data_IF_889328990915
#
_entry.id   IF_889328990915
#
_cell.length_a   1.000
_cell.length_b   1.000
_cell.length_c   1.000
_cell.angle_alpha   90.00
_cell.angle_beta   90.00
_cell.angle_gamma   90.00
#
_symmetry.space_group_name_H-M   'P 1'
#
loop_
_entity.id
_entity.type
_entity.pdbx_description
1 polymer ?
#
# COMPACT_ATOMS: atom_id res chain seq x y z
N UNK A 1 0.90 -25.19 -17.00
CA UNK A 1 0.42 -23.97 -16.08
C UNK A 1 1.20 -23.78 -14.59
N UNK A 2 1.92 -24.42 -14.18
CA UNK A 2 2.62 -24.49 -12.80
C UNK A 2 3.76 -23.73 -13.21
N UNK A 3 4.68 -23.81 -14.43
CA UNK A 3 5.80 -22.91 -15.07
C UNK A 3 5.35 -21.80 -15.15
N UNK A 4 4.64 -21.34 -15.70
CA UNK A 4 4.34 -19.61 -15.86
C UNK A 4 4.52 -18.90 -14.89
N UNK A 5 3.08 -19.73 -13.57
CA UNK A 5 3.02 -19.39 -12.20
C UNK A 5 4.61 -18.84 -11.59
N UNK A 6 5.21 -20.15 -11.53
CA UNK A 6 6.85 -19.46 -10.79
C UNK A 6 7.62 -19.31 -11.45
N UNK A 7 7.19 -18.21 -12.85
CA UNK A 7 8.34 -17.95 -13.78
C UNK A 7 7.84 -15.99 -13.68
N UNK A 8 6.45 -15.77 -13.38
CA UNK A 8 5.79 -14.67 -12.92
C UNK A 8 6.42 -14.27 -11.58
N UNK A 9 6.49 -15.14 -10.74
CA UNK A 9 6.99 -14.98 -8.76
C UNK A 9 8.68 -14.70 -9.20
N UNK A 10 9.12 -14.58 -9.89
CA UNK A 10 10.35 -14.57 -9.99
C UNK A 10 10.75 -13.12 -10.76
N UNK A 11 9.65 -12.72 -11.38
CA UNK A 11 9.66 -11.29 -12.01
C UNK A 11 9.23 -9.88 -11.08
N UNK A 12 8.53 -10.42 -9.84
CA UNK A 12 8.04 -9.02 -9.02
C UNK A 12 8.70 -9.29 -7.57
N UNK A 13 10.17 -9.53 -7.30
CA UNK A 13 10.71 -9.92 -6.21
C UNK A 13 11.32 -8.94 -5.44
N UNK A 14 11.28 -7.95 -6.53
CA UNK A 14 11.72 -6.47 -5.99
C UNK A 14 10.78 -5.06 -6.19
N UNK A 15 9.57 -5.71 -7.03
CA UNK A 15 8.60 -5.01 -7.60
C UNK A 15 8.82 -3.30 -6.29
N UNK A 16 8.77 -3.69 -5.18
CA UNK A 16 8.27 -2.59 -4.40
C UNK A 16 9.63 -2.37 -3.27
N UNK A 17 10.47 -2.89 -3.80
CA UNK A 17 11.57 -2.87 -2.75
C UNK A 17 12.71 -1.23 -2.41
N UNK A 18 11.41 -0.38 -3.26
CA UNK A 18 12.25 1.02 -2.75
C UNK A 18 11.44 1.80 -2.56
N UNK A 19 10.01 1.30 -2.17
CA UNK A 19 8.93 2.58 -1.55
C UNK A 19 8.76 2.63 -0.24
N UNK A 20 9.88 2.18 0.79
CA UNK A 20 10.06 2.28 2.17
C UNK A 20 8.93 1.22 2.48
N UNK A 21 8.85 1.49 4.02
CA UNK A 21 7.84 0.59 4.73
C UNK A 21 6.77 0.57 4.30
N UNK A 22 5.45 -0.17 4.29
CA UNK A 22 4.17 0.33 3.49
C UNK A 22 3.40 -0.20 4.78
N UNK A 23 2.09 0.53 5.11
CA UNK A 23 1.29 0.16 6.55
C UNK A 23 -0.23 -0.32 5.66
N UNK A 24 -0.85 -0.83 6.11
CA UNK A 24 -1.99 -1.71 4.79
C UNK A 24 -3.15 -1.65 5.91
N UNK A 25 -4.31 -0.40 6.07
CA UNK A 25 -5.44 -0.55 7.06
C UNK A 25 -6.39 -2.30 6.84
N UNK A 26 -6.82 -1.83 8.21
CA UNK A 26 -7.79 -2.93 8.48
C UNK A 26 -8.99 -2.80 7.05
N UNK A 27 -9.81 -3.69 7.08
CA UNK A 27 -10.48 -4.19 5.99
C UNK A 27 -10.75 -3.36 4.67
N UNK A 28 -9.34 -3.55 4.11
CA UNK A 28 -9.39 -3.71 2.72
C UNK A 28 -9.75 -4.82 1.54
N UNK A 29 -10.14 -5.20 0.52
CA UNK A 29 -10.69 -5.96 -0.24
C UNK A 29 -9.53 -6.38 -1.84
N UNK A 30 -8.80 -7.32 -1.80
CA UNK A 30 -8.68 -8.39 -0.90
C UNK A 30 -8.02 -8.24 0.39
N UNK A 31 -8.56 -9.28 1.31
CA UNK A 31 -8.07 -8.91 3.38
C UNK A 31 -6.89 -8.33 3.18
N UNK A 32 -6.17 -7.51 4.32
CA UNK A 32 -5.74 -6.74 4.84
C UNK A 32 -4.58 -8.13 5.00
N UNK A 33 -4.37 -9.11 5.30
CA UNK A 33 -2.93 -10.38 5.21
C UNK A 33 -2.70 -10.75 3.60
N UNK A 34 -4.12 -10.54 2.96
CA UNK A 34 -3.64 -11.22 1.76
C UNK A 34 -2.37 -10.21 1.04
N UNK A 35 -2.90 -8.28 0.91
CA UNK A 35 -2.47 -7.63 0.15
C UNK A 35 -1.12 -7.61 1.22
N UNK A 36 -1.01 -7.96 2.52
CA UNK A 36 0.42 -7.59 3.07
C UNK A 36 1.74 -8.83 2.63
N UNK A 37 0.83 -10.51 2.32
CA UNK A 37 1.54 -11.13 1.63
C UNK A 37 2.04 -10.72 0.60
N UNK A 38 1.13 -9.91 -0.36
CA UNK A 38 1.55 -9.84 -1.73
C UNK A 38 2.38 -8.73 -1.83
N UNK A 39 2.67 -7.65 -0.87
CA UNK A 39 3.51 -6.74 -1.14
C UNK A 39 5.16 -7.60 -0.41
N UNK A 40 4.86 -8.37 0.37
CA UNK A 40 6.34 -9.05 0.77
C UNK A 40 7.02 -9.78 -0.14
N UNK A 41 5.94 -11.08 -0.90
CA UNK A 41 6.44 -11.75 -2.13
C UNK A 41 6.57 -10.71 -3.53
N UNK A 42 6.51 -9.41 -3.28
CA UNK A 42 6.70 -8.07 -4.44
C UNK A 42 8.27 -7.93 -4.00
N UNK A 43 8.51 -8.10 -2.87
CA UNK A 43 9.81 -7.74 -2.50
C UNK A 43 9.77 -6.15 -1.76
N UNK A 44 8.86 -5.80 -1.37
CA UNK A 44 7.94 -5.22 -0.06
C UNK A 44 8.47 -5.06 1.24
N UNK A 45 8.59 -3.93 2.23
CA UNK A 45 8.30 -4.21 3.51
C UNK A 45 7.09 -3.73 3.95
N UNK A 46 5.96 -4.49 4.91
CA UNK A 46 4.78 -3.84 5.34
C UNK A 46 5.31 -3.57 7.26
N UNK A 47 4.51 -2.74 7.55
CA UNK A 47 5.05 -2.37 8.72
C UNK A 47 3.67 -2.17 9.92
N UNK A 48 3.33 -2.55 10.92
CA UNK A 48 2.43 -2.08 12.11
C UNK A 48 2.57 -0.97 12.69
N UNK A 49 3.38 -0.13 12.18
CA UNK A 49 3.41 0.87 12.97
C UNK A 49 3.46 2.73 11.77
N UNK A 50 2.37 3.06 11.82
CA UNK A 50 2.34 4.57 11.00
C UNK A 50 3.15 5.20 10.93
N UNK A 51 4.13 5.74 12.02
CA UNK A 51 4.88 6.44 11.81
C UNK A 51 6.09 6.25 11.15
N UNK A 52 6.68 5.33 10.60
CA UNK A 52 7.51 4.63 10.39
C UNK A 52 7.10 4.33 8.43
N UNK A 53 6.19 4.76 8.00
CA UNK A 53 5.44 3.95 6.90
C UNK A 53 5.73 5.52 5.98
N UNK A 54 6.28 4.53 4.48
CA UNK A 54 6.68 6.05 3.82
C UNK A 54 5.12 5.80 2.85
N UNK A 55 3.99 4.98 2.39
CA UNK A 55 3.19 4.16 1.74
C UNK A 55 1.98 4.05 2.91
N UNK A 56 0.26 4.74 2.88
CA UNK A 56 -0.59 3.71 3.38
C UNK A 56 -1.22 3.10 2.65
N UNK A 57 -2.02 2.22 2.91
CA UNK A 57 -3.00 1.36 1.99
C UNK A 57 -4.23 1.31 3.02
N UNK A 58 -4.98 2.13 2.64
CA UNK A 58 -6.57 2.31 3.24
C UNK A 58 -7.69 1.47 2.03
N UNK A 59 -8.59 0.93 2.60
CA UNK A 59 -9.59 0.18 1.75
C UNK A 59 -10.71 1.28 0.89
N UNK A 60 -10.75 0.54 -0.48
CA UNK A 60 -11.56 1.71 -0.77
C UNK A 60 -13.11 2.05 -0.30
N UNK A 61 -13.13 2.60 1.01
CA UNK A 61 -14.65 3.09 1.43
C UNK A 61 -14.25 4.88 1.61
N UNK A 62 -15.09 6.03 1.09
CA UNK A 62 -14.59 6.80 0.85
C UNK A 62 -15.53 7.48 2.55
N UNK A 63 -15.92 6.67 3.23
CA UNK A 63 -16.16 7.34 4.47
C UNK A 63 -15.22 7.25 5.38
N UNK A 64 -13.72 6.53 5.13
CA UNK A 64 -12.95 6.40 6.11
C UNK A 64 -12.11 8.08 6.19
N UNK A 65 -11.94 7.96 7.58
CA UNK A 65 -10.85 9.17 7.69
C UNK A 65 -9.91 9.00 8.26
N UNK A 66 -8.70 9.21 7.73
CA UNK A 66 -7.51 9.02 8.24
C UNK A 66 -7.12 10.12 8.65
N UNK A 67 -6.96 10.19 10.25
CA UNK A 67 -6.14 10.51 11.02
C UNK A 67 -5.14 10.45 11.30
N UNK A 68 -4.11 11.50 10.83
CA UNK A 68 -2.60 11.73 11.33
C UNK A 68 -2.10 12.41 12.62
N UNK A 69 -1.01 12.06 13.05
CA UNK A 69 -0.73 13.15 14.07
C UNK A 69 -0.12 14.45 13.51
N UNK A 70 -0.19 15.45 14.47
CA UNK A 70 0.19 16.84 13.94
C UNK A 70 1.47 16.93 14.23
N UNK A 71 2.02 16.14 15.05
CA UNK A 71 3.54 16.02 14.95
C UNK A 71 4.76 15.36 13.63
N UNK A 72 3.58 14.93 12.58
CA UNK A 72 3.67 14.46 11.45
C UNK A 72 3.85 15.78 10.50
N UNK A 73 5.14 16.28 10.26
CA UNK A 73 5.45 17.85 9.23
C UNK A 73 4.99 17.31 7.53
N UNK A 74 5.33 16.08 7.18
CA UNK A 74 4.93 15.54 6.22
C UNK A 74 4.01 14.33 6.26
N UNK A 75 2.53 14.03 6.01
CA UNK A 75 1.94 12.78 6.28
C UNK A 75 2.39 11.78 4.84
N UNK A 76 2.34 10.97 5.23
CA UNK A 76 2.28 9.54 4.12
C UNK A 76 1.45 9.51 3.39
N UNK A 77 1.59 9.74 1.94
CA UNK A 77 0.80 9.30 1.01
C UNK A 77 -0.13 7.97 1.16
N UNK A 78 -1.63 8.24 1.65
CA UNK A 78 -2.77 7.27 1.40
C UNK A 78 -3.06 6.92 -0.44
N UNK A 79 -2.97 5.69 -0.52
CA UNK A 79 -3.69 4.91 -1.37
C UNK A 79 -4.43 4.19 -1.14
N UNK A 80 -5.74 3.81 -2.40
CA UNK A 80 -6.78 2.96 -2.11
C UNK A 80 -5.48 1.29 -2.36
N UNK A 81 -6.11 0.29 -2.05
CA UNK A 81 -5.61 -1.28 -2.48
C UNK A 81 -5.51 -1.73 -3.76
N UNK A 82 -6.13 -0.73 -4.55
CA UNK A 82 -6.26 -1.14 -6.12
C UNK A 82 -4.87 -0.86 -6.57
N UNK A 83 -4.47 0.20 -6.24
CA UNK A 83 -2.79 0.51 -6.21
C UNK A 83 -1.62 -0.51 -6.05
N UNK A 84 -1.95 -1.32 -5.20
CA UNK A 84 -1.11 -2.47 -4.81
C UNK A 84 -1.45 -3.68 -5.69
N UNK A 85 -2.71 -4.00 -6.31
CA UNK A 85 -3.58 -5.07 -7.03
C UNK A 85 -2.34 -4.57 -8.74
N UNK A 86 -2.91 -3.02 -9.06
CA UNK A 86 -2.74 -2.66 -10.77
C UNK A 86 -1.05 -2.79 -10.72
N UNK A 87 -0.38 -2.98 -9.84
CA UNK A 87 1.08 -2.51 -9.57
C UNK A 87 1.88 -3.77 -9.66
N UNK A 88 1.18 -4.83 -8.93
CA UNK A 88 1.77 -6.30 -9.50
C UNK A 88 0.81 -6.69 -10.70
N UNK A 89 0.13 -6.00 -10.91
CA UNK A 89 -0.51 -6.57 -12.61
C UNK A 89 0.35 -6.03 -13.61
N UNK A 90 0.56 -5.32 -13.55
CA UNK A 90 1.63 -4.05 -14.45
C UNK A 90 2.83 -4.60 -14.13
N UNK A 91 3.22 -4.87 -13.59
CA UNK A 91 4.53 -5.52 -12.71
C UNK A 91 5.70 -4.06 -12.67
N UNK A 92 5.34 -3.33 -12.50
CA UNK A 92 5.52 -1.51 -12.28
C UNK A 92 4.81 -1.05 -10.98
N UNK A 93 5.54 0.03 -10.15
CA UNK A 93 5.59 0.38 -9.11
C UNK A 93 4.86 2.26 -10.44
N UNK A 94 3.12 2.36 -9.95
CA UNK A 94 2.37 3.22 -10.76
C UNK A 94 2.57 4.77 -9.84
N UNK A 95 2.45 5.61 -10.44
CA UNK A 95 2.25 7.37 -10.05
C UNK A 95 0.60 6.81 -8.96
N UNK A 96 0.91 7.29 -7.67
CA UNK A 96 0.52 7.41 -6.10
C UNK A 96 -0.87 8.01 -6.74
N UNK A 97 -0.74 9.47 -7.81
CA UNK A 97 -2.14 10.52 -7.77
C UNK A 97 -3.48 9.68 -8.54
N UNK A 98 -3.70 8.72 -8.91
CA UNK A 98 -4.60 8.08 -9.52
C UNK A 98 -5.43 7.64 -8.50
N UNK A 99 -4.60 7.13 -6.99
CA UNK A 99 -5.03 6.43 -6.35
C UNK A 99 -4.98 7.09 -4.58
N UNK A 100 -4.93 7.95 -4.74
CA UNK A 100 -5.13 8.99 -3.80
C UNK A 100 -6.31 9.52 -3.54
N UNK A 101 -7.03 8.75 -3.23
CA UNK A 101 -8.72 8.47 -2.87
C UNK A 101 -9.16 9.33 -1.67
N UNK A 102 -8.20 9.29 -0.64
CA UNK A 102 -8.42 9.84 0.54
C UNK A 102 -8.19 10.83 0.56
N UNK A 103 -8.57 12.15 1.37
CA UNK A 103 -8.16 12.89 2.19
C UNK A 103 -7.71 12.93 3.21
N UNK A 104 -6.64 13.02 4.10
CA UNK A 104 -5.78 13.09 5.21
C UNK A 104 -6.06 14.26 5.48
N UNK A 105 -6.72 14.33 6.88
CA UNK A 105 -7.31 15.55 8.15
C UNK A 105 -6.23 15.18 9.30
N UNK A 106 -6.01 16.83 9.16
CA UNK A 106 -5.25 16.94 10.66
C UNK A 106 -6.23 17.12 11.77
N UNK A 107 -5.84 16.55 12.97
CA UNK A 107 -6.35 16.48 13.63
C UNK A 107 -7.01 18.36 14.10
N UNK A 108 -8.05 18.61 14.50
CA UNK A 108 -8.76 19.60 14.85
C UNK A 108 -8.41 19.80 16.61
N UNK A 109 -7.65 20.42 17.20
CA UNK A 109 -7.91 20.48 18.51
C UNK A 109 -8.02 22.18 18.85
#
# INVERSE_FOLDING_TARGET
LLAFYFQKRKQHHLLFSKVGKIFVCDGCAPPTSDIEWMITESGGETTNNPCECALVVAPHDHSLEIMCSEDVEFPPPVVVEKYILDCISENKVLEIEGYMEHDVVDEIC
#
